data_IF_377483939081
#
_entry.id   IF_377483939081
#
_cell.length_a   1.000
_cell.length_b   1.000
_cell.length_c   1.000
_cell.angle_alpha   90.00
_cell.angle_beta   90.00
_cell.angle_gamma   90.00
#
_symmetry.space_group_name_H-M   'P 1'
#
loop_
_entity.id
_entity.type
_entity.pdbx_description
1 polymer ?
#
# COMPACT_ATOMS: atom_id res chain seq x y z
N UNK A 1 -12.94 4.15 16.74
CA UNK A 1 -13.74 3.35 15.94
C UNK A 1 -13.86 3.21 14.35
N UNK A 2 -13.37 4.46 13.64
CA UNK A 2 -13.03 4.80 12.16
C UNK A 2 -12.14 3.80 11.46
N UNK A 3 -10.78 3.68 12.31
CA UNK A 3 -9.88 2.72 11.91
C UNK A 3 -10.08 0.79 11.72
N UNK A 4 -11.12 0.34 12.48
CA UNK A 4 -11.22 -0.84 12.40
C UNK A 4 -12.45 -1.11 11.99
N UNK A 5 -13.33 -0.19 11.70
CA UNK A 5 -14.56 -0.05 10.25
C UNK A 5 -13.87 -0.30 9.23
N UNK A 6 -13.04 0.55 9.01
CA UNK A 6 -12.82 0.83 7.36
C UNK A 6 -11.78 -0.23 7.01
N UNK A 7 -11.01 -1.10 8.18
CA UNK A 7 -10.65 -2.41 8.15
C UNK A 7 -11.28 -3.64 7.83
N UNK A 8 -12.00 -3.84 8.43
CA UNK A 8 -13.13 -4.84 8.17
C UNK A 8 -13.93 -4.38 6.87
N UNK A 9 -14.20 -3.75 6.04
CA UNK A 9 -15.33 -2.86 5.08
C UNK A 9 -13.58 -3.33 3.95
N UNK A 10 -12.95 -2.74 4.13
CA UNK A 10 -11.29 -3.30 2.81
C UNK A 10 -11.72 -4.68 2.84
N UNK A 11 -11.56 -5.77 4.13
CA UNK A 11 -11.49 -7.01 3.98
C UNK A 11 -12.27 -7.48 2.91
N UNK A 12 -13.74 -7.08 3.13
CA UNK A 12 -14.78 -7.32 1.82
C UNK A 12 -14.80 -6.70 0.82
N UNK A 13 -14.24 -5.27 0.67
CA UNK A 13 -14.00 -4.37 -0.40
C UNK A 13 -12.92 -4.85 -1.53
N UNK A 14 -11.75 -5.30 -1.02
CA UNK A 14 -10.78 -5.66 -1.61
C UNK A 14 -11.39 -6.85 -2.86
N UNK A 15 -10.64 -6.26 -3.68
CA UNK A 15 -11.00 -7.12 -5.55
C UNK A 15 -11.10 -8.70 -5.29
N UNK A 16 -9.85 -9.11 -5.05
CA UNK A 16 -9.66 -10.69 -4.50
C UNK A 16 -10.99 -11.18 -3.35
N UNK A 17 -10.95 -10.89 -2.52
CA UNK A 17 -11.86 -11.22 -1.69
C UNK A 17 -13.47 -10.58 -2.21
N UNK A 18 -13.91 -10.02 -2.68
CA UNK A 18 -14.86 -9.42 -3.16
C UNK A 18 -15.50 -10.46 -4.73
N UNK A 19 -14.43 -10.92 -5.04
CA UNK A 19 -14.35 -11.91 -6.44
C UNK A 19 -14.52 -13.58 -5.43
N UNK A 20 -14.00 -13.50 -4.54
CA UNK A 20 -14.52 -15.52 -3.65
C UNK A 20 -15.74 -15.09 -3.45
N UNK A 21 -16.45 -14.20 -2.35
CA UNK A 21 -17.48 -13.90 -2.14
C UNK A 21 -18.54 -14.52 -3.24
N UNK A 22 -18.39 -13.10 -4.49
CA UNK A 22 -19.36 -13.59 -5.16
C UNK A 22 -18.87 -15.14 -5.73
N UNK A 23 -17.91 -15.76 -5.88
CA UNK A 23 -17.95 -16.82 -6.49
C UNK A 23 -18.51 -17.87 -5.85
N UNK A 24 -18.43 -17.97 -4.41
CA UNK A 24 -18.83 -19.10 -3.12
C UNK A 24 -20.33 -18.67 -3.50
N UNK A 25 -20.78 -17.13 -3.54
CA UNK A 25 -22.22 -16.87 -3.49
C UNK A 25 -22.96 -17.74 -4.96
N UNK A 26 -21.97 -17.41 -6.37
CA UNK A 26 -22.33 -18.42 -7.20
C UNK A 26 -22.76 -19.99 -7.19
N UNK A 27 -21.72 -20.34 -6.71
CA UNK A 27 -21.80 -22.09 -6.20
C UNK A 27 -22.78 -22.75 -5.37
N UNK A 28 -23.04 -21.39 -4.36
CA UNK A 28 -24.46 -22.12 -3.16
C UNK A 28 -26.01 -21.81 -4.05
N UNK A 29 -25.36 -20.86 -5.17
CA UNK A 29 -27.28 -20.74 -5.46
C UNK A 29 -26.98 -21.76 -6.95
N UNK A 30 -26.22 -22.19 -7.27
CA UNK A 30 -26.30 -23.33 -8.27
C UNK A 30 -26.62 -24.49 -7.36
N UNK A 31 -26.06 -24.80 -5.97
CA UNK A 31 -27.00 -25.97 -5.07
C UNK A 31 -28.20 -25.61 -4.83
N UNK A 32 -28.67 -24.83 -4.84
CA UNK A 32 -30.51 -24.18 -4.68
C UNK A 32 -31.02 -24.00 -6.06
N UNK A 33 -30.13 -24.53 -6.89
CA UNK A 33 -31.03 -24.13 -8.14
C UNK A 33 -31.23 -23.08 -8.97
N UNK A 34 -30.78 -21.76 -8.20
CA UNK A 34 -30.81 -20.15 -8.55
C UNK A 34 -29.81 -20.30 -9.79
N UNK A 35 -30.44 -20.64 -11.14
CA UNK A 35 -29.34 -20.67 -11.80
C UNK A 35 -29.09 -19.09 -12.57
N UNK A 36 -30.00 -18.23 -12.43
CA UNK A 36 -29.61 -16.67 -12.52
C UNK A 36 -28.66 -15.94 -11.39
N UNK A 37 -28.98 -16.44 -10.45
CA UNK A 37 -28.01 -16.04 -9.35
C UNK A 37 -26.48 -16.27 -9.60
N UNK A 38 -26.55 -18.14 -9.78
CA UNK A 38 -25.41 -18.79 -10.10
C UNK A 38 -24.26 -17.74 -11.12
N UNK A 39 -25.58 -17.87 -12.19
CA UNK A 39 -24.32 -17.30 -12.99
C UNK A 39 -24.15 -15.99 -12.96
N UNK A 40 -25.12 -14.71 -12.86
CA UNK A 40 -24.42 -13.60 -12.07
C UNK A 40 -23.35 -13.58 -11.21
N UNK A 41 -23.53 -14.48 -10.22
CA UNK A 41 -22.46 -14.19 -9.17
C UNK A 41 -20.83 -15.10 -10.10
N UNK A 42 -21.01 -15.71 -10.72
CA UNK A 42 -20.07 -16.33 -11.34
C UNK A 42 -19.46 -15.72 -12.39
N UNK A 43 -19.92 -14.88 -13.19
CA UNK A 43 -19.90 -14.03 -14.36
C UNK A 43 -19.05 -12.75 -13.36
N UNK A 44 -19.45 -12.12 -12.84
CA UNK A 44 -19.09 -10.85 -11.70
C UNK A 44 -17.57 -11.07 -11.21
N UNK A 45 -17.86 -12.49 -10.30
CA UNK A 45 -16.62 -12.88 -9.66
C UNK A 45 -15.18 -13.57 -10.66
N UNK A 46 -15.65 -14.06 -12.19
CA UNK A 46 -14.63 -14.07 -12.89
C UNK A 46 -14.49 -12.54 -13.86
N UNK A 47 -15.32 -11.63 -13.82
CA UNK A 47 -14.94 -10.73 -14.53
C UNK A 47 -14.33 -9.83 -13.96
N UNK A 48 -14.19 -9.59 -11.89
CA UNK A 48 -13.14 -9.04 -11.51
C UNK A 48 -11.74 -9.42 -11.30
N UNK A 49 -11.54 -10.63 -11.13
CA UNK A 49 -10.37 -11.56 -11.34
C UNK A 49 -9.52 -10.89 -12.42
N UNK A 50 -10.11 -11.45 -13.75
CA UNK A 50 -9.84 -10.67 -15.00
C UNK A 50 -9.61 -9.20 -15.48
N UNK A 51 -10.04 -8.45 -14.74
CA UNK A 51 -9.61 -7.05 -14.82
C UNK A 51 -8.61 -6.61 -13.90
N UNK A 52 -8.69 -7.48 -12.29
CA UNK A 52 -7.71 -7.16 -11.45
C UNK A 52 -6.18 -7.99 -12.08
N UNK A 53 -6.14 -9.15 -12.41
CA UNK A 53 -5.14 -9.64 -12.00
C UNK A 53 -4.11 -9.76 -14.25
N UNK A 54 -5.52 -9.91 -15.21
CA UNK A 54 -4.73 -9.68 -16.49
C UNK A 54 -5.10 -8.32 -16.92
N UNK A 55 -5.27 -7.06 -16.82
CA UNK A 55 -5.21 -5.82 -17.10
C UNK A 55 -4.63 -4.80 -16.32
N UNK A 56 -4.28 -3.70 -17.09
CA UNK A 56 -3.53 -2.16 -16.20
C UNK A 56 -4.72 -1.31 -15.68
N UNK A 57 -6.35 -1.84 -15.62
CA UNK A 57 -7.07 -0.62 -15.50
C UNK A 57 -7.09 -0.11 -14.35
N UNK A 58 -7.01 -0.78 -13.43
CA UNK A 58 -6.33 -0.07 -12.48
C UNK A 58 -5.06 1.18 -12.24
N UNK A 59 -4.17 0.90 -13.28
CA UNK A 59 -3.26 1.61 -13.68
C UNK A 59 -3.87 2.70 -13.98
N UNK A 60 -4.36 2.68 -15.79
CA UNK A 60 -5.29 3.46 -16.30
C UNK A 60 -6.42 4.44 -15.31
N UNK A 61 -6.85 3.88 -14.61
CA UNK A 61 -7.47 4.72 -13.78
C UNK A 61 -6.79 6.10 -12.66
N UNK A 62 -5.93 5.53 -12.40
CA UNK A 62 -5.32 5.86 -11.59
C UNK A 62 -3.97 7.05 -12.26
N UNK A 63 -3.48 6.55 -13.51
CA UNK A 63 -2.73 7.50 -14.28
C UNK A 63 -3.44 9.50 -14.02
N UNK A 64 -4.79 9.36 -14.72
CA UNK A 64 -4.95 10.95 -14.87
C UNK A 64 -5.18 11.34 -12.91
N UNK A 65 -5.17 10.48 -12.16
CA UNK A 65 -5.53 11.06 -10.88
C UNK A 65 -4.20 11.72 -10.38
N UNK A 66 -2.84 11.03 -11.03
CA UNK A 66 -1.63 11.50 -10.63
C UNK A 66 -0.86 12.32 -11.23
N UNK A 67 -1.37 12.47 -12.63
CA UNK A 67 -1.06 13.48 -13.81
C UNK A 67 -1.68 14.85 -13.49
N UNK A 68 -2.68 14.93 -13.03
CA UNK A 68 -3.34 15.82 -12.83
C UNK A 68 -2.58 16.71 -11.58
N UNK A 69 -1.28 16.75 -10.78
CA UNK A 69 -0.46 17.39 -9.90
C UNK A 69 0.99 17.34 -10.85
N UNK A 70 1.43 18.10 -11.12
CA UNK A 70 2.48 17.71 -11.58
C UNK A 70 3.71 18.21 -10.55
N UNK A 71 5.23 17.48 -10.60
CA UNK A 71 5.42 17.89 -9.66
C UNK A 71 6.52 18.48 -9.56
N UNK A 72 6.32 19.88 -8.70
CA UNK A 72 7.01 20.99 -8.84
C UNK A 72 8.13 21.12 -8.51
N UNK A 73 9.04 22.38 -9.00
CA UNK A 73 10.14 22.31 -9.12
C UNK A 73 10.47 22.32 -7.56
N UNK A 74 11.84 21.56 -7.21
CA UNK A 74 12.74 21.77 -5.96
C UNK A 74 12.91 23.40 -6.16
N UNK A 75 12.77 23.53 -4.13
CA UNK A 75 13.21 24.94 -3.95
C UNK A 75 14.86 25.00 -3.41
N UNK A 76 15.35 25.94 -3.96
CA UNK A 76 16.92 26.58 -3.69
C UNK A 76 17.37 25.79 -2.06
N UNK A 77 16.56 25.88 -1.32
CA UNK A 77 16.71 25.66 0.21
C UNK A 77 15.33 24.69 1.03
N UNK A 78 15.74 23.63 1.14
CA UNK A 78 15.02 22.63 2.44
C UNK A 78 15.74 22.86 3.52
N UNK A 79 14.63 23.58 4.49
CA UNK A 79 15.12 22.80 5.99
C UNK A 79 14.33 21.62 6.55
N UNK A 80 13.57 20.53 6.10
CA UNK A 80 13.24 19.96 6.56
C UNK A 80 12.80 18.65 4.90
N UNK A 81 12.71 17.35 5.43
CA UNK A 81 11.93 16.39 4.47
C UNK A 81 11.33 15.66 4.75
N UNK A 82 9.70 15.77 5.22
CA UNK A 82 8.74 14.48 5.81
C UNK A 82 8.34 13.55 5.10
N UNK A 83 8.31 12.37 5.95
CA UNK A 83 8.63 10.86 4.70
C UNK A 83 7.10 10.74 5.45
N UNK A 84 6.01 10.03 4.38
CA UNK A 84 5.50 9.57 5.19
C UNK A 84 5.54 8.26 5.04
N UNK A 85 4.98 7.39 5.94
CA UNK A 85 5.28 5.50 6.14
C UNK A 85 4.60 4.77 5.32
N UNK A 86 4.44 4.10 5.51
CA UNK A 86 3.82 2.90 4.14
C UNK A 86 4.89 2.35 3.30
N UNK A 87 5.96 2.12 3.77
CA UNK A 87 7.34 1.94 2.72
C UNK A 87 8.25 0.87 3.22
N UNK A 88 7.48 -0.19 4.24
CA UNK A 88 8.14 -1.23 5.20
C UNK A 88 7.27 -2.25 5.35
N UNK A 89 7.92 -3.46 5.10
CA UNK A 89 7.04 -4.91 5.56
C UNK A 89 7.53 -5.26 6.97
N UNK A 90 6.70 -4.09 7.97
CA UNK A 90 6.94 -4.11 9.35
C UNK A 90 7.11 -5.64 10.05
N UNK A 91 6.37 -5.94 9.79
CA UNK A 91 6.30 -7.83 10.37
C UNK A 91 7.33 -8.67 9.75
N UNK A 92 7.70 -8.34 8.83
CA UNK A 92 8.74 -8.92 8.27
C UNK A 92 9.91 -8.33 8.92
N UNK A 93 10.31 -6.83 8.92
CA UNK A 93 11.20 -6.18 9.72
C UNK A 93 11.76 -6.55 11.35
N UNK A 94 10.36 -6.53 11.45
CA UNK A 94 10.06 -6.82 13.21
C UNK A 94 10.37 -8.10 13.32
N UNK A 95 10.38 -9.72 12.37
CA UNK A 95 11.27 -10.46 12.56
C UNK A 95 12.27 -10.95 12.21
N UNK A 96 13.03 -10.21 11.41
CA UNK A 96 14.07 -10.65 10.56
C UNK A 96 15.21 -9.31 10.88
N UNK A 97 14.44 -8.59 11.40
CA UNK A 97 16.00 -7.10 12.03
C UNK A 97 16.53 -7.04 10.64
N UNK A 98 15.71 -6.44 9.61
CA UNK A 98 15.85 -6.40 8.03
C UNK A 98 15.05 -4.86 7.99
N UNK A 99 15.60 -4.34 6.40
CA UNK A 99 14.70 -3.22 5.92
C UNK A 99 14.25 -3.41 4.61
N UNK A 100 13.19 -3.98 4.88
CA UNK A 100 12.27 -5.12 3.61
C UNK A 100 11.33 -3.74 3.00
N UNK A 101 11.23 -3.59 1.95
CA UNK A 101 10.52 -2.54 1.67
C UNK A 101 9.39 -3.18 0.73
N UNK A 102 8.07 -2.38 0.77
CA UNK A 102 7.04 -2.68 -0.42
C UNK A 102 6.85 -1.55 -1.50
N UNK A 103 5.87 -2.18 -1.72
CA UNK A 103 5.70 -0.70 -3.08
C UNK A 103 5.86 0.74 -2.91
N UNK A 104 5.37 0.74 -1.65
CA UNK A 104 5.91 2.20 -1.19
C UNK A 104 6.80 2.82 -0.84
N UNK A 105 8.22 1.71 -1.21
CA UNK A 105 9.49 1.72 -0.42
C UNK A 105 10.90 3.01 -1.57
N UNK A 106 9.89 3.25 -2.45
CA UNK A 106 10.24 4.50 -3.20
C UNK A 106 10.63 5.81 -2.55
N UNK A 107 9.51 6.41 -1.31
CA UNK A 107 9.70 7.00 -0.74
C UNK A 107 11.13 7.51 0.55
N UNK A 108 11.48 5.86 0.85
CA UNK A 108 12.85 6.05 1.36
C UNK A 108 14.03 5.75 0.88
N UNK A 109 13.99 5.57 -0.49
CA UNK A 109 14.97 5.73 -1.63
C UNK A 109 14.91 7.12 -2.12
N UNK A 110 13.80 8.23 -2.72
CA UNK A 110 13.67 9.08 -2.40
C UNK A 110 14.31 10.48 -1.66
N UNK A 111 14.18 10.00 -0.27
CA UNK A 111 14.87 10.37 1.11
C UNK A 111 16.18 10.67 1.18
N UNK A 112 16.06 9.39 0.94
CA UNK A 112 18.27 8.97 0.91
C UNK A 112 18.79 10.21 -0.28
N UNK A 113 18.30 10.46 -1.89
CA UNK A 113 18.63 11.13 -2.78
C UNK A 113 18.41 12.75 -2.03
N UNK A 114 17.16 12.70 -1.83
CA UNK A 114 17.20 14.65 -1.32
C UNK A 114 18.14 14.78 0.21
N UNK A 115 18.22 13.89 1.36
CA UNK A 115 19.73 14.02 2.39
C UNK A 115 20.45 13.96 1.50
N UNK A 116 20.75 13.63 0.69
CA UNK A 116 22.12 14.08 -0.21
C UNK A 116 22.21 15.27 -0.85
N UNK A 117 21.14 15.52 -1.53
CA UNK A 117 20.96 16.67 -2.46
C UNK A 117 21.19 18.48 -1.20
N UNK A 118 20.42 18.10 0.60
CA UNK A 118 19.96 18.62 0.90
C UNK A 118 20.07 18.46 2.69
N UNK A 119 22.41 18.24 2.26
CA UNK A 119 22.64 18.02 3.68
C UNK A 119 22.82 18.78 4.95
N UNK A 120 22.10 20.05 5.18
CA UNK A 120 21.17 20.37 5.96
C UNK A 120 20.19 20.35 6.52
N UNK A 121 19.16 19.36 5.94
CA UNK A 121 17.70 19.59 5.88
C UNK A 121 17.48 18.10 6.89
N UNK A 122 16.58 18.67 7.85
CA UNK A 122 16.36 17.63 9.27
C UNK A 122 14.87 16.77 8.59
N UNK A 123 15.37 15.55 8.93
CA UNK A 123 14.33 14.63 8.12
C UNK A 123 13.24 14.29 9.57
N UNK A 124 12.00 13.81 9.23
CA UNK A 124 11.21 13.49 10.01
C UNK A 124 10.12 12.26 9.52
N UNK A 125 9.89 11.02 9.76
CA UNK A 125 9.41 9.80 9.55
C UNK A 125 8.19 9.62 10.25
N UNK A 126 7.27 9.76 9.33
CA UNK A 126 6.06 9.76 10.18
C UNK A 126 4.96 8.90 9.84
N UNK A 127 6.08 7.53 10.25
CA UNK A 127 5.10 6.09 10.16
C UNK A 127 5.04 5.29 11.30
N UNK A 128 3.86 4.63 11.66
CA UNK A 128 3.54 3.61 13.00
C UNK A 128 3.17 2.40 12.57
N UNK A 129 2.62 1.74 13.53
CA UNK A 129 2.44 0.06 12.82
C UNK A 129 0.74 0.71 12.76
N UNK A 130 0.45 0.32 11.49
CA UNK A 130 -0.70 -0.15 11.30
C UNK A 130 -1.50 -1.20 10.91
N UNK A 131 -0.82 -2.13 11.61
CA UNK A 131 -1.22 -3.62 11.71
C UNK A 131 -2.54 -3.46 12.69
N UNK A 132 -3.57 -5.09 12.47
CA UNK A 132 -4.17 -5.22 13.73
C UNK A 132 -4.50 -6.40 14.01
N UNK A 133 -3.55 -7.31 13.18
CA UNK A 133 -3.15 -8.53 13.26
C UNK A 133 -2.07 -9.37 14.21
N UNK A 134 -1.37 -8.70 13.71
CA UNK A 134 0.40 -9.28 13.49
C UNK A 134 1.20 -7.99 14.19
N UNK A 135 1.85 -7.84 14.96
CA UNK A 135 2.68 -6.37 15.82
C UNK A 135 4.02 -7.09 14.54
N UNK A 136 4.06 -4.99 14.00
CA UNK A 136 4.86 -4.92 13.74
C UNK A 136 5.87 -3.36 13.87
N UNK A 137 7.10 -3.38 13.32
CA UNK A 137 7.85 -2.61 13.77
C UNK A 137 7.37 -1.22 12.93
N UNK A 138 7.21 -0.35 13.61
CA UNK A 138 6.96 1.54 12.59
C UNK A 138 7.68 1.67 11.74
N UNK A 139 7.51 2.48 10.60
CA UNK A 139 8.10 3.26 9.86
C UNK A 139 8.80 4.27 10.28
N UNK A 140 8.85 4.16 11.30
CA UNK A 140 9.71 5.08 12.25
C UNK A 140 10.48 4.50 13.19
N UNK A 141 10.35 3.53 13.37
CA UNK A 141 12.08 2.89 13.98
C UNK A 141 12.67 2.29 12.34
N UNK A 142 12.12 1.69 11.96
CA UNK A 142 12.98 0.66 10.58
C UNK A 142 13.66 1.76 9.93
N UNK A 143 13.13 3.35 9.58
CA UNK A 143 13.33 4.01 8.54
C UNK A 143 14.92 4.93 9.02
N UNK A 144 15.17 5.47 10.01
CA UNK A 144 16.38 5.73 10.48
C UNK A 144 17.63 4.78 10.53
N UNK A 145 17.13 3.44 10.18
CA UNK A 145 18.43 2.17 10.53
C UNK A 145 18.75 2.34 8.84
N UNK A 146 17.86 2.16 8.19
CA UNK A 146 17.77 1.97 6.48
C UNK A 146 18.80 3.45 6.08
N UNK A 147 18.06 4.90 6.72
CA UNK A 147 19.07 5.83 6.52
C UNK A 147 20.17 5.80 6.55
N UNK A 148 20.44 6.06 8.02
CA UNK A 148 21.69 5.40 8.50
C UNK A 148 22.44 4.88 7.47
N UNK A 149 22.58 3.04 7.00
CA UNK A 149 23.18 2.25 6.79
C UNK A 149 22.76 2.83 5.19
N UNK A 150 22.22 3.45 4.29
CA UNK A 150 22.89 4.64 2.88
C UNK A 150 23.45 5.73 3.31
N UNK A 151 23.96 5.88 4.20
CA UNK A 151 24.98 7.44 4.66
C UNK A 151 24.47 8.20 4.38
N UNK A 152 23.28 8.54 5.29
CA UNK A 152 22.25 9.74 5.47
C UNK A 152 22.87 10.11 6.94
N UNK A 153 23.21 10.77 7.49
CA UNK A 153 23.42 11.42 8.58
C UNK A 153 22.40 11.66 9.28
N UNK A 154 22.31 11.37 10.50
CA UNK A 154 21.05 11.47 11.62
C UNK A 154 21.26 12.89 12.01
#
# INVERSE_FOLDING_TARGET
MFYHLSKIFWFFGQPINLAIFLLLAGLLAALFRRRRLAATGTVLGIAILVLSAWTSVGAMMLTPLEERFPKPPLPEKVDGIVVLGGGFEGAINLARGGYELNSGGDRMVETAILARRFPQAKIVVSGGNGSLFLDGEGDADTAPRLLGALGVSA
#
